data_IF_071772555706
#
_entry.id   IF_071772555706
#
_cell.length_a   1.000
_cell.length_b   1.000
_cell.length_c   1.000
_cell.angle_alpha   90.00
_cell.angle_beta   90.00
_cell.angle_gamma   90.00
#
_symmetry.space_group_name_H-M   'P 1'
#
loop_
_entity.id
_entity.type
_entity.pdbx_description
1 polymer ?
#
# COMPACT_ATOMS: atom_id res chain seq x y z
N UNK A 1 -89.62 -34.42 -6.90
CA UNK A 1 -88.46 -33.34 -7.23
C UNK A 1 -88.37 -33.00 -8.59
N UNK A 2 -88.79 -31.63 -8.93
CA UNK A 2 -89.16 -31.50 -10.48
C UNK A 2 -87.16 -31.09 -10.97
N UNK A 3 -87.30 -32.01 -12.65
CA UNK A 3 -86.38 -31.66 -13.16
C UNK A 3 -84.95 -30.16 -12.50
N UNK A 4 -86.49 -28.81 -12.90
CA UNK A 4 -86.55 -27.88 -12.55
C UNK A 4 -85.36 -27.25 -11.56
N UNK A 5 -85.56 -27.72 -10.33
CA UNK A 5 -85.23 -27.72 -9.03
C UNK A 5 -83.67 -28.38 -8.88
N UNK A 6 -83.25 -29.49 -9.58
CA UNK A 6 -81.45 -29.88 -10.02
C UNK A 6 -81.50 -28.62 -10.83
N UNK A 7 -81.88 -28.44 -11.91
CA UNK A 7 -81.02 -27.36 -12.65
C UNK A 7 -80.71 -26.28 -12.22
N UNK A 8 -81.51 -25.65 -11.39
CA UNK A 8 -81.50 -24.34 -10.63
C UNK A 8 -80.39 -24.86 -9.56
N UNK A 9 -79.91 -26.12 -8.94
CA UNK A 9 -78.64 -25.95 -7.42
C UNK A 9 -78.07 -26.14 -8.67
N UNK A 10 -77.70 -26.70 -9.83
CA UNK A 10 -76.28 -26.97 -10.47
C UNK A 10 -75.95 -25.59 -11.42
N UNK A 11 -76.79 -24.48 -11.84
CA UNK A 11 -76.69 -23.35 -11.98
C UNK A 11 -76.19 -22.34 -11.08
N UNK A 12 -76.80 -22.61 -9.90
CA UNK A 12 -75.95 -21.24 -8.60
C UNK A 12 -75.25 -22.05 -7.97
N UNK A 13 -74.52 -23.21 -8.15
CA UNK A 13 -73.03 -23.88 -7.99
C UNK A 13 -72.57 -23.37 -9.13
N UNK A 14 -72.63 -23.64 -10.45
CA UNK A 14 -71.48 -23.13 -11.15
C UNK A 14 -71.22 -21.75 -11.18
N UNK A 15 -72.51 -20.89 -10.64
CA UNK A 15 -72.44 -19.58 -10.84
C UNK A 15 -71.16 -19.14 -9.61
N UNK A 16 -71.27 -20.22 -8.16
CA UNK A 16 -70.02 -19.81 -6.91
C UNK A 16 -69.06 -20.34 -7.91
N UNK A 17 -69.06 -21.42 -8.24
CA UNK A 17 -67.80 -21.84 -9.16
C UNK A 17 -66.97 -20.86 -9.98
N UNK A 18 -67.55 -19.67 -10.08
CA UNK A 18 -66.75 -18.89 -11.07
C UNK A 18 -66.67 -17.84 -10.17
N UNK A 19 -67.58 -17.66 -9.97
CA UNK A 19 -67.08 -16.20 -8.75
C UNK A 19 -65.77 -16.70 -8.52
N UNK A 20 -65.38 -17.86 -7.73
CA UNK A 20 -64.33 -18.27 -6.86
C UNK A 20 -63.18 -18.35 -7.45
N UNK A 21 -63.64 -18.69 -9.30
CA UNK A 21 -62.47 -18.76 -10.45
C UNK A 21 -62.20 -17.17 -10.83
N UNK A 22 -62.71 -16.17 -10.55
CA UNK A 22 -62.41 -14.95 -11.32
C UNK A 22 -61.92 -13.90 -10.11
N UNK A 23 -62.18 -14.74 -8.51
CA UNK A 23 -61.15 -14.33 -7.58
C UNK A 23 -59.88 -14.77 -7.59
N UNK A 24 -59.65 -15.67 -7.80
CA UNK A 24 -58.73 -16.54 -7.84
C UNK A 24 -57.85 -15.45 -9.02
N UNK A 25 -58.23 -15.58 -10.17
CA UNK A 25 -57.31 -15.10 -11.46
C UNK A 25 -57.52 -13.60 -11.13
N UNK A 26 -58.24 -12.59 -10.42
CA UNK A 26 -57.94 -11.43 -10.10
C UNK A 26 -56.52 -11.21 -8.86
N UNK A 27 -56.69 -12.35 -7.70
CA UNK A 27 -55.15 -12.36 -7.10
C UNK A 27 -53.65 -12.99 -7.63
N UNK A 28 -54.27 -13.51 -8.61
CA UNK A 28 -53.13 -14.31 -9.72
C UNK A 28 -52.32 -13.17 -10.60
N UNK A 29 -53.15 -12.23 -10.98
CA UNK A 29 -52.80 -10.69 -11.99
C UNK A 29 -51.96 -10.09 -10.49
N UNK A 30 -52.63 -9.81 -9.34
CA UNK A 30 -51.84 -8.76 -8.87
C UNK A 30 -50.22 -9.19 -8.30
N UNK A 31 -50.36 -10.91 -8.01
CA UNK A 31 -48.82 -11.26 -7.80
C UNK A 31 -48.20 -11.47 -8.83
N UNK A 32 -48.35 -11.91 -10.31
CA UNK A 32 -47.85 -11.45 -11.20
C UNK A 32 -47.13 -10.10 -11.44
N UNK A 33 -48.62 -9.34 -11.53
CA UNK A 33 -47.78 -7.63 -11.53
C UNK A 33 -46.36 -7.15 -10.19
N UNK A 34 -46.52 -7.66 -9.39
CA UNK A 34 -45.66 -8.00 -7.90
C UNK A 34 -44.00 -8.58 -8.27
N UNK A 35 -44.51 -9.26 -9.02
CA UNK A 35 -43.14 -10.31 -9.58
C UNK A 35 -42.84 -9.51 -10.65
N UNK A 36 -43.19 -8.53 -11.65
CA UNK A 36 -43.01 -7.87 -12.94
C UNK A 36 -42.07 -6.81 -12.45
N UNK A 37 -42.44 -6.26 -11.09
CA UNK A 37 -41.90 -5.44 -10.68
C UNK A 37 -40.61 -5.63 -10.14
N UNK A 38 -40.71 -6.65 -9.08
CA UNK A 38 -39.25 -7.26 -8.40
C UNK A 38 -38.27 -7.76 -9.58
N UNK A 39 -38.52 -8.19 -10.76
CA UNK A 39 -38.20 -8.54 -11.76
C UNK A 39 -36.93 -7.31 -12.60
N UNK A 40 -37.76 -5.90 -12.59
CA UNK A 40 -37.16 -4.74 -13.27
C UNK A 40 -36.61 -4.13 -12.36
N UNK A 41 -36.71 -4.39 -10.85
CA UNK A 41 -35.56 -4.12 -10.02
C UNK A 41 -33.92 -4.94 -10.17
N UNK A 42 -34.27 -6.45 -10.02
CA UNK A 42 -33.36 -6.75 -10.12
C UNK A 42 -32.61 -6.67 -11.51
N UNK A 43 -33.31 -6.35 -12.47
CA UNK A 43 -32.34 -6.44 -13.77
C UNK A 43 -31.32 -5.07 -13.93
N UNK A 44 -32.09 -4.46 -12.76
CA UNK A 44 -31.27 -3.00 -12.75
C UNK A 44 -30.31 -3.07 -11.98
N UNK A 45 -30.23 -3.55 -10.58
CA UNK A 45 -28.93 -3.92 -9.48
C UNK A 45 -27.93 -4.64 -10.52
N UNK A 46 -28.69 -5.96 -10.96
CA UNK A 46 -27.54 -6.70 -11.76
C UNK A 46 -26.88 -5.72 -13.26
N UNK A 47 -27.26 -4.87 -13.62
CA UNK A 47 -26.87 -3.85 -14.34
C UNK A 47 -25.25 -3.13 -14.03
N UNK A 48 -26.19 -2.51 -12.34
CA UNK A 48 -25.20 -1.75 -11.84
C UNK A 48 -23.74 -2.41 -11.08
N UNK A 49 -24.37 -4.57 -10.60
CA UNK A 49 -22.96 -4.66 -10.33
C UNK A 49 -22.15 -5.34 -11.51
N UNK A 50 -23.01 -5.50 -12.74
CA UNK A 50 -21.98 -5.62 -13.48
C UNK A 50 -20.72 -4.22 -14.26
N UNK A 51 -21.64 -3.23 -14.12
CA UNK A 51 -20.08 -1.73 -14.29
C UNK A 51 -19.43 -1.71 -12.78
N UNK A 52 -19.75 -2.80 -11.96
CA UNK A 52 -18.80 -2.15 -10.84
C UNK A 52 -18.12 -3.15 -10.61
N UNK A 53 -18.02 -4.77 -11.47
CA UNK A 53 -17.23 -5.68 -11.43
C UNK A 53 -16.43 -5.14 -12.44
N UNK A 54 -16.28 -4.65 -13.56
CA UNK A 54 -15.65 -4.18 -14.60
C UNK A 54 -15.03 -2.74 -14.40
N UNK A 55 -15.23 -2.05 -13.65
CA UNK A 55 -14.35 -1.62 -12.64
C UNK A 55 -13.44 -1.64 -12.07
N UNK A 56 -13.71 -2.79 -10.91
CA UNK A 56 -12.62 -3.32 -10.33
C UNK A 56 -11.90 -4.48 -11.11
N UNK A 57 -12.43 -4.84 -12.08
CA UNK A 57 -11.22 -5.18 -12.86
C UNK A 57 -10.17 -5.04 -13.54
N UNK A 58 -10.34 -3.62 -14.29
CA UNK A 58 -9.70 -2.62 -14.81
C UNK A 58 -8.62 -1.83 -13.52
N UNK A 59 -9.38 -1.61 -12.66
CA UNK A 59 -8.51 -1.37 -11.30
C UNK A 59 -7.21 -2.28 -10.79
N UNK A 60 -7.38 -3.25 -10.91
CA UNK A 60 -6.73 -4.56 -10.20
C UNK A 60 -5.14 -5.19 -11.33
N UNK A 61 -6.10 -4.80 -12.98
CA UNK A 61 -4.88 -4.89 -13.78
C UNK A 61 -4.08 -3.84 -14.11
N UNK A 62 -4.10 -2.08 -13.54
CA UNK A 62 -3.43 -1.60 -13.51
C UNK A 62 -2.53 -1.28 -12.24
N UNK A 63 -2.97 -2.03 -11.34
CA UNK A 63 -2.50 -2.09 -9.82
C UNK A 63 -1.14 -2.79 -9.73
N UNK A 64 -1.77 -4.25 -10.77
CA UNK A 64 -0.93 -5.30 -11.07
C UNK A 64 0.41 -4.74 -12.17
N UNK A 65 -0.02 -3.95 -12.85
CA UNK A 65 1.60 -3.54 -13.62
C UNK A 65 2.43 -2.72 -13.42
N UNK A 66 1.59 -1.58 -12.06
CA UNK A 66 2.32 -0.86 -11.77
C UNK A 66 3.31 -1.58 -10.71
N UNK A 67 2.65 -2.83 -9.71
CA UNK A 67 3.42 -3.57 -8.69
C UNK A 67 4.71 -3.88 -9.52
N UNK A 68 4.06 -4.70 -10.95
CA UNK A 68 5.83 -5.32 -11.67
C UNK A 68 6.42 -4.51 -11.77
N UNK A 69 6.29 -2.98 -12.52
CA UNK A 69 7.28 -1.76 -12.63
C UNK A 69 8.07 -2.33 -11.48
N UNK A 70 7.63 -1.88 -10.46
CA UNK A 70 8.31 -1.51 -9.18
C UNK A 70 8.85 -3.06 -9.13
N UNK A 71 8.87 -4.22 -9.16
CA UNK A 71 9.75 -5.25 -9.00
C UNK A 71 10.92 -5.32 -9.60
N UNK A 72 10.67 -4.85 -10.87
CA UNK A 72 11.70 -4.76 -12.64
C UNK A 72 12.58 -3.84 -11.66
N UNK A 73 12.59 -2.90 -11.15
CA UNK A 73 13.07 -1.57 -11.17
C UNK A 73 13.94 -2.02 -10.04
N UNK A 74 13.24 -2.48 -8.67
CA UNK A 74 13.58 -2.04 -7.42
C UNK A 74 15.38 -2.82 -7.42
N UNK A 75 15.72 -4.21 -7.62
CA UNK A 75 16.55 -5.06 -7.81
C UNK A 75 17.90 -4.16 -8.47
N UNK A 76 17.44 -3.05 -9.54
CA UNK A 76 18.73 -2.54 -9.99
C UNK A 76 18.21 -1.35 -9.32
N UNK A 77 18.17 -0.44 -8.36
CA UNK A 77 18.40 0.99 -7.56
C UNK A 77 18.76 -0.21 -6.13
N UNK A 78 18.74 -1.13 -5.82
CA UNK A 78 19.51 -1.43 -4.32
C UNK A 78 20.72 -1.63 -4.24
N UNK A 79 21.43 -1.71 -5.04
CA UNK A 79 22.75 -1.45 -5.16
C UNK A 79 23.58 0.02 -5.48
N UNK A 80 22.34 0.62 -4.96
CA UNK A 80 22.55 2.39 -5.59
C UNK A 80 22.60 3.05 -4.44
N UNK A 81 23.84 4.25 -4.21
CA UNK A 81 23.65 4.80 -3.43
C UNK A 81 23.56 6.57 -4.16
N UNK A 82 22.70 7.70 -3.77
CA UNK A 82 22.36 8.66 -4.35
C UNK A 82 23.21 9.99 -3.03
N UNK A 83 24.30 10.32 -3.54
CA UNK A 83 25.16 11.24 -2.76
C UNK A 83 24.56 12.77 -3.67
N UNK A 84 24.60 13.51 -2.69
CA UNK A 84 24.44 15.13 -3.13
C UNK A 84 25.06 15.91 -2.35
N UNK A 85 25.51 17.18 -2.73
CA UNK A 85 26.55 18.31 -2.55
C UNK A 85 28.40 17.63 -2.58
N UNK A 86 28.52 16.98 -3.52
CA UNK A 86 29.71 16.64 -4.27
C UNK A 86 29.78 17.75 -4.88
N UNK A 87 30.93 18.64 -4.82
CA UNK A 87 31.29 19.71 -5.88
C UNK A 87 31.45 19.74 -7.32
N UNK A 88 30.88 20.41 -8.20
CA UNK A 88 31.10 20.00 -9.34
C UNK A 88 32.46 19.67 -9.92
N UNK A 89 33.02 18.81 -10.78
CA UNK A 89 33.91 18.39 -11.34
C UNK A 89 34.00 18.00 -12.94
N UNK A 90 35.01 18.18 -13.32
CA UNK A 90 35.07 18.26 -15.02
C UNK A 90 34.71 16.57 -15.58
N UNK A 91 35.54 15.93 -14.66
CA UNK A 91 35.27 14.65 -15.01
C UNK A 91 34.83 13.90 -13.54
N UNK A 92 34.03 13.12 -14.36
CA UNK A 92 33.06 11.55 -13.50
C UNK A 92 33.99 11.17 -12.68
N UNK A 93 35.59 10.91 -13.21
CA UNK A 93 36.55 9.70 -12.14
C UNK A 93 37.20 10.72 -11.14
N UNK A 94 36.91 12.36 -10.75
CA UNK A 94 37.07 12.80 -9.48
C UNK A 94 35.83 12.93 -9.13
N UNK A 95 34.74 12.78 -9.55
CA UNK A 95 33.62 12.47 -8.55
C UNK A 95 33.76 11.20 -7.73
N UNK A 96 33.87 10.40 -8.74
CA UNK A 96 34.24 8.77 -8.20
C UNK A 96 35.40 8.82 -7.08
N UNK A 97 36.35 9.42 -7.10
CA UNK A 97 37.56 9.55 -6.28
C UNK A 97 36.83 9.91 -4.65
N UNK A 98 35.78 11.56 -4.75
CA UNK A 98 35.42 11.74 -3.75
C UNK A 98 34.37 10.86 -3.46
N UNK A 99 33.48 10.47 -3.79
CA UNK A 99 32.83 9.87 -3.68
C UNK A 99 32.81 8.15 -2.98
N UNK A 100 34.18 7.75 -3.27
CA UNK A 100 34.99 6.65 -3.00
C UNK A 100 35.24 7.18 -1.41
N UNK A 101 36.05 8.32 -1.43
CA UNK A 101 36.42 8.55 0.24
C UNK A 101 35.50 8.95 1.04
N UNK A 102 34.54 9.36 1.14
CA UNK A 102 33.26 9.65 1.67
C UNK A 102 32.71 8.20 1.98
N UNK A 103 32.09 7.08 1.05
CA UNK A 103 31.97 5.65 1.26
C UNK A 103 33.41 5.02 2.53
N UNK A 104 34.29 4.94 2.24
CA UNK A 104 35.59 4.57 2.93
C UNK A 104 35.58 5.06 4.04
N UNK A 105 35.20 6.60 4.49
CA UNK A 105 35.26 7.16 6.01
C UNK A 105 33.89 6.42 6.60
N UNK A 106 33.37 5.87 5.93
CA UNK A 106 31.74 5.27 6.36
C UNK A 106 31.69 3.67 6.58
N UNK A 107 32.63 2.80 6.06
CA UNK A 107 32.57 1.76 6.55
C UNK A 107 34.18 1.27 5.86
N UNK A 108 34.97 1.55 6.62
CA UNK A 108 36.46 0.94 6.37
C UNK A 108 36.81 0.03 6.17
N UNK A 109 36.03 -1.03 6.55
CA UNK A 109 36.06 -2.63 6.09
C UNK A 109 36.04 -3.51 5.37
N UNK A 110 35.24 -2.27 4.75
CA UNK A 110 34.95 -2.57 2.58
C UNK A 110 35.69 -2.49 1.76
N UNK A 111 36.69 -3.29 1.07
CA UNK A 111 36.97 -2.87 0.28
C UNK A 111 35.80 -2.41 -0.96
N UNK A 112 35.29 -1.02 -0.67
CA UNK A 112 34.29 -0.69 -1.17
C UNK A 112 34.80 0.45 -2.17
N UNK A 113 35.09 0.05 -3.62
CA UNK A 113 34.83 0.15 -5.13
C UNK A 113 33.58 0.47 -5.13
N UNK A 114 33.22 2.14 -5.35
CA UNK A 114 31.86 1.97 -6.50
C UNK A 114 32.56 2.05 -7.73
N UNK A 115 31.37 0.61 -8.02
CA UNK A 115 31.52 0.08 -9.21
C UNK A 115 31.52 1.00 -10.72
N UNK A 116 30.66 1.56 -10.24
CA UNK A 116 30.11 3.21 -11.28
C UNK A 116 29.69 4.01 -10.81
N UNK A 117 29.50 5.08 -11.49
CA UNK A 117 28.66 6.48 -11.14
C UNK A 117 28.58 7.30 -12.17
N UNK A 118 27.61 8.76 -11.95
CA UNK A 118 27.21 9.11 -12.77
C UNK A 118 26.04 10.79 -12.53
N UNK A 119 26.40 11.91 -12.65
CA UNK A 119 25.66 12.48 -12.43
C UNK A 119 23.95 12.72 -12.65
N UNK A 120 23.08 13.39 -11.81
CA UNK A 120 21.92 13.31 -12.60
C UNK A 120 21.73 14.53 -12.71
N UNK A 121 20.94 15.13 -13.52
CA UNK A 121 20.15 16.27 -14.15
C UNK A 121 20.49 16.95 -15.11
N UNK A 122 20.05 18.26 -15.11
CA UNK A 122 20.94 19.55 -15.87
C UNK A 122 21.87 20.16 -15.62
N UNK A 123 22.61 20.62 -16.67
CA UNK A 123 24.07 21.72 -16.00
C UNK A 123 23.65 22.93 -15.99
N UNK A 124 22.36 23.29 -16.03
CA UNK A 124 21.70 24.62 -16.06
C UNK A 124 21.89 25.60 -14.87
N UNK A 125 22.23 25.04 -13.80
CA UNK A 125 21.58 25.91 -12.66
C UNK A 125 23.26 25.94 -11.45
N UNK A 126 23.91 26.48 -11.93
CA UNK A 126 25.43 26.77 -10.82
C UNK A 126 25.66 26.41 -9.62
N UNK A 127 24.49 27.31 -8.55
CA UNK A 127 23.94 27.01 -7.55
C UNK A 127 23.71 26.11 -6.61
N UNK A 128 23.43 24.64 -6.95
CA UNK A 128 23.91 23.47 -6.33
C UNK A 128 24.12 22.45 -6.60
N UNK A 129 24.99 21.39 -6.66
CA UNK A 129 26.12 20.55 -7.54
C UNK A 129 24.75 19.45 -8.00
N UNK A 130 24.46 18.57 -8.79
CA UNK A 130 23.94 17.92 -9.13
C UNK A 130 24.52 16.45 -8.50
N UNK A 131 23.12 15.75 -8.33
CA UNK A 131 23.25 14.54 -6.94
C UNK A 131 23.88 13.40 -8.50
N UNK A 132 24.91 12.55 -7.49
CA UNK A 132 25.84 11.57 -8.18
C UNK A 132 25.19 10.30 -7.42
N UNK A 133 24.64 9.66 -8.66
CA UNK A 133 25.14 8.43 -8.11
C UNK A 133 26.01 7.41 -8.04
N UNK A 134 26.11 6.62 -7.13
CA UNK A 134 27.31 5.80 -7.15
C UNK A 134 26.68 4.21 -7.10
N UNK A 135 26.88 3.06 -7.58
CA UNK A 135 26.64 1.95 -7.85
C UNK A 135 27.69 1.02 -7.13
N UNK A 136 27.26 0.48 -6.39
CA UNK A 136 28.09 -0.61 -5.78
C UNK A 136 28.08 -2.25 -6.06
N UNK A 137 28.77 -2.94 -5.47
CA UNK A 137 28.66 -3.88 -6.12
C UNK A 137 27.68 -5.02 -5.19
N UNK A 138 27.36 -4.87 -4.07
CA UNK A 138 26.19 -5.59 -2.75
C UNK A 138 25.08 -4.52 -2.52
N UNK A 139 24.16 -4.98 -2.32
CA UNK A 139 22.91 -4.73 -1.62
C UNK A 139 23.57 -4.25 0.26
N UNK A 140 24.47 -5.51 0.94
CA UNK A 140 24.71 -5.17 1.57
C UNK A 140 25.59 -3.93 2.35
N UNK A 141 26.41 -3.78 1.40
CA UNK A 141 27.25 -3.06 1.58
C UNK A 141 26.46 -1.40 1.91
N UNK A 142 25.39 -1.01 0.53
CA UNK A 142 24.72 -0.01 0.42
C UNK A 142 23.93 0.18 2.15
N UNK A 143 23.19 -0.99 2.66
CA UNK A 143 22.57 -1.36 3.73
C UNK A 143 23.63 -0.25 4.93
N UNK A 144 25.07 -0.58 4.73
CA UNK A 144 26.06 -0.88 5.91
C UNK A 144 26.26 0.69 6.13
N UNK A 145 26.73 1.29 4.44
CA UNK A 145 26.56 2.81 4.40
C UNK A 145 25.69 3.83 4.89
N UNK A 146 24.23 3.46 4.43
CA UNK A 146 23.27 3.87 4.88
C UNK A 146 23.19 4.18 6.41
N UNK A 147 23.21 2.86 7.11
CA UNK A 147 23.39 3.05 8.53
C UNK A 147 23.96 3.61 9.35
N UNK A 148 25.29 4.03 8.61
CA UNK A 148 26.56 4.88 9.23
C UNK A 148 26.48 6.55 8.55
N UNK A 149 25.44 6.95 7.77
CA UNK A 149 25.29 8.26 7.12
C UNK A 149 25.33 9.28 7.99
N UNK A 150 24.79 9.17 9.39
CA UNK A 150 24.99 9.95 10.78
C UNK A 150 26.17 10.26 10.57
N UNK A 151 27.63 9.56 10.37
CA UNK A 151 28.63 9.61 11.28
C UNK A 151 29.62 10.59 10.31
N UNK A 152 28.88 10.92 9.06
CA UNK A 152 29.60 12.07 8.26
C UNK A 152 30.19 13.09 9.18
N UNK A 153 31.29 13.17 9.09
CA UNK A 153 31.43 14.94 9.92
C UNK A 153 31.21 16.08 8.85
N UNK A 154 30.39 16.87 9.69
CA UNK A 154 30.36 17.72 8.77
C UNK A 154 31.63 19.28 8.35
N UNK A 155 32.56 18.46 9.37
CA UNK A 155 33.88 19.12 8.81
C UNK A 155 34.40 18.98 8.14
N UNK A 156 34.48 17.32 7.38
CA UNK A 156 35.44 16.81 6.76
C UNK A 156 34.21 17.27 5.29
N UNK A 157 32.99 17.16 5.16
CA UNK A 157 32.35 17.04 4.18
C UNK A 157 31.06 17.81 4.00
N UNK A 158 31.21 19.35 3.87
CA UNK A 158 30.10 20.06 4.25
C UNK A 158 29.10 19.96 3.49
N UNK A 159 28.04 19.79 4.14
CA UNK A 159 26.32 19.59 2.70
C UNK A 159 26.59 18.38 2.09
N UNK A 160 27.04 17.27 2.56
CA UNK A 160 27.18 15.67 1.85
C UNK A 160 25.65 15.47 2.93
N UNK A 161 24.91 14.90 1.67
CA UNK A 161 24.01 13.72 2.07
C UNK A 161 24.01 12.36 1.02
N UNK A 162 23.37 11.27 2.28
CA UNK A 162 23.72 10.08 1.35
C UNK A 162 22.39 9.80 1.38
N UNK A 163 21.46 9.39 0.51
CA UNK A 163 20.23 8.86 0.50
C UNK A 163 19.89 7.31 -0.31
N UNK A 164 19.46 6.60 0.22
CA UNK A 164 19.09 5.25 -1.05
C UNK A 164 18.22 5.81 -2.09
N UNK A 165 18.87 4.79 -3.84
CA UNK A 165 17.63 4.94 -4.65
C UNK A 165 16.58 4.12 -4.69
N UNK A 166 15.60 4.91 -4.71
CA UNK A 166 14.08 4.88 -4.36
C UNK A 166 13.33 4.97 -5.65
N UNK A 167 12.30 3.87 -5.97
CA UNK A 167 11.60 3.77 -6.73
C UNK A 167 10.09 5.50 -6.70
N UNK A 168 9.75 5.82 -6.89
CA UNK A 168 8.80 7.06 -7.16
C UNK A 168 7.43 6.15 -6.39
N UNK A 169 7.46 5.34 -6.33
CA UNK A 169 6.27 4.60 -5.63
C UNK A 169 6.66 4.44 -3.83
N UNK A 170 8.19 4.03 -3.97
CA UNK A 170 8.78 3.66 -2.56
C UNK A 170 8.97 5.62 -1.78
N UNK A 171 9.31 6.17 -2.82
CA UNK A 171 9.30 7.46 -2.12
C UNK A 171 8.03 8.05 -1.38
N UNK A 172 7.06 8.40 -2.20
CA UNK A 172 6.07 8.16 -1.55
C UNK A 172 5.20 7.89 -0.86
N UNK A 173 5.37 6.52 -0.70
CA UNK A 173 4.96 5.63 0.98
C UNK A 173 5.87 5.72 1.99
N UNK A 174 7.11 6.30 1.53
CA UNK A 174 8.04 6.82 2.90
C UNK A 174 7.52 8.29 3.60
N UNK A 175 7.16 8.91 2.14
CA UNK A 175 6.54 10.29 2.74
C UNK A 175 5.58 10.48 3.47
N UNK A 176 3.99 9.44 3.00
CA UNK A 176 3.57 8.94 3.59
C UNK A 176 3.43 9.00 4.71
N UNK A 177 4.50 7.58 5.06
CA UNK A 177 4.82 7.69 6.61
C UNK A 177 5.40 8.75 7.47
N UNK A 178 6.46 9.51 6.84
CA UNK A 178 6.72 10.32 7.56
C UNK A 178 5.47 11.71 8.23
N UNK A 179 5.29 12.10 6.98
CA UNK A 179 3.63 12.63 7.54
C UNK A 179 2.39 12.13 8.36
N UNK A 180 2.54 11.05 8.43
CA UNK A 180 1.83 10.46 9.94
C UNK A 180 2.66 10.15 10.97
N UNK A 181 4.24 10.03 10.94
CA UNK A 181 4.95 10.09 12.01
C UNK A 181 4.88 11.64 12.82
N UNK A 182 4.92 12.41 11.88
CA UNK A 182 5.22 13.93 12.37
C UNK A 182 3.73 14.37 12.75
N UNK A 183 2.63 13.82 12.44
CA UNK A 183 1.35 13.87 13.33
C UNK A 183 1.03 13.49 14.50
N UNK A 184 1.32 12.24 14.54
CA UNK A 184 1.38 11.55 15.68
C UNK A 184 2.26 12.08 16.81
N UNK A 185 3.84 12.65 16.09
CA UNK A 185 4.80 13.53 17.10
C UNK A 185 3.40 14.81 17.79
N UNK A 186 2.73 15.26 16.61
CA UNK A 186 1.86 16.83 16.71
C UNK A 186 0.72 16.21 18.35
N UNK A 187 0.50 14.83 18.08
CA UNK A 187 -0.63 14.33 19.37
C UNK A 187 0.27 14.05 20.54
N UNK A 188 1.41 14.03 20.86
CA UNK A 188 2.32 14.04 21.80
C UNK A 188 2.50 12.27 21.41
N UNK A 189 2.66 11.75 20.52
CA UNK A 189 2.49 10.19 20.66
C UNK A 189 4.47 10.60 20.10
N UNK A 190 5.42 10.60 20.72
CA UNK A 190 6.81 10.18 20.39
C UNK A 190 7.52 9.08 20.57
N UNK A 191 6.47 8.10 20.80
CA UNK A 191 6.54 6.50 21.44
C UNK A 191 7.10 5.32 19.71
N UNK A 192 6.50 6.67 18.21
CA UNK A 192 6.56 5.93 16.84
C UNK A 192 8.13 6.35 16.11
N UNK A 193 8.83 5.35 15.13
CA UNK A 193 9.75 5.19 14.58
C UNK A 193 9.59 4.55 13.40
N UNK A 194 10.23 5.44 12.09
CA UNK A 194 9.94 3.99 10.94
C UNK A 194 11.47 3.73 10.96
N UNK A 195 10.71 2.26 10.88
CA UNK A 195 12.09 0.97 10.80
C UNK A 195 11.58 0.25 9.32
N UNK A 196 12.76 -0.28 8.86
CA UNK A 196 12.99 -1.06 8.06
C UNK A 196 12.60 -2.51 8.24
N UNK A 197 11.40 -3.11 8.37
CA UNK A 197 11.35 -4.46 8.44
C UNK A 197 11.63 -4.94 7.49
N UNK A 198 12.87 -6.02 7.39
CA UNK A 198 13.30 -7.28 6.43
C UNK A 198 12.23 -8.44 6.43
N UNK A 199 11.33 -8.41 5.68
CA UNK A 199 10.34 -9.72 5.41
C UNK A 199 11.59 -10.71 4.49
N UNK A 200 10.99 -11.91 4.65
CA UNK A 200 11.61 -13.46 4.33
C UNK A 200 12.08 -12.86 2.10
N UNK A 201 11.85 -11.91 1.85
CA UNK A 201 12.15 -11.73 0.46
C UNK A 201 12.68 -10.19 0.36
N UNK A 202 12.01 -9.02 1.17
CA UNK A 202 12.15 -7.69 0.94
C UNK A 202 11.79 -6.77 2.28
N UNK A 203 12.74 -5.78 2.05
CA UNK A 203 12.64 -4.97 3.14
C UNK A 203 11.07 -4.12 3.19
N UNK A 204 10.14 -3.50 3.82
CA UNK A 204 8.97 -3.20 4.02
C UNK A 204 9.53 -2.18 5.13
N UNK A 205 9.20 -1.38 4.44
CA UNK A 205 9.02 0.19 5.89
C UNK A 205 7.48 0.35 6.66
N UNK A 206 7.85 0.09 7.82
CA UNK A 206 6.50 -0.15 8.91
C UNK A 206 7.34 1.01 9.92
N UNK A 207 5.67 1.69 10.12
CA UNK A 207 5.62 2.69 11.59
C UNK A 207 5.67 1.47 12.80
N UNK A 208 6.64 1.58 13.36
CA UNK A 208 6.66 0.58 14.93
C UNK A 208 6.91 1.61 16.02
N UNK A 209 5.92 1.41 16.99
CA UNK A 209 6.01 1.83 17.61
C UNK A 209 6.32 0.76 19.19
N UNK A 210 6.77 1.82 20.36
CA UNK A 210 7.17 1.28 21.08
C UNK A 210 6.07 1.13 22.25
N UNK A 211 5.53 -0.01 23.04
CA UNK A 211 4.47 -0.10 24.10
C UNK A 211 5.81 -0.22 25.47
N UNK A 212 5.52 0.72 26.11
CA UNK A 212 6.21 1.00 27.32
C UNK A 212 5.34 0.34 28.51
N UNK A 213 5.46 -1.01 28.74
CA UNK A 213 4.48 -1.08 30.09
C UNK A 213 3.00 -1.87 29.25
N UNK A 214 2.97 -3.20 29.29
CA UNK A 214 1.38 -3.60 29.35
C UNK A 214 1.21 -4.55 28.20
N UNK A 215 0.95 -5.72 28.23
CA UNK A 215 1.04 -7.14 27.11
C UNK A 215 -0.35 -6.86 25.97
N UNK A 216 -1.10 -5.55 26.12
CA UNK A 216 -2.29 -5.58 25.10
C UNK A 216 -2.20 -4.61 23.82
N UNK A 217 -2.44 -5.26 22.68
CA UNK A 217 -2.35 -4.49 21.50
C UNK A 217 -3.59 -3.35 21.76
N UNK A 218 -3.12 -1.81 21.10
CA UNK A 218 -4.06 -0.65 21.27
C UNK A 218 -5.70 -1.60 20.66
N UNK A 219 -6.85 -1.41 21.15
CA UNK A 219 -7.72 -1.23 21.04
C UNK A 219 -7.96 -1.34 19.52
N UNK A 220 -8.85 -2.10 18.74
CA UNK A 220 -8.68 -1.82 17.29
C UNK A 220 -7.76 -2.44 16.49
N UNK A 221 -6.88 -2.91 17.10
CA UNK A 221 -6.06 -3.55 15.95
C UNK A 221 -5.75 -4.84 15.80
N UNK A 222 -6.29 -5.80 14.68
CA UNK A 222 -6.19 -6.78 14.30
C UNK A 222 -5.18 -7.24 13.91
N UNK A 223 -4.75 -9.02 14.74
CA UNK A 223 -3.65 -9.28 14.28
C UNK A 223 -3.41 -10.39 13.47
N UNK A 224 -2.47 -9.80 12.31
CA UNK A 224 -2.68 -10.41 10.76
C UNK A 224 -1.48 -11.79 11.04
N UNK A 225 -0.48 -11.79 12.16
CA UNK A 225 0.42 -12.84 11.98
C UNK A 225 1.52 -12.64 12.71
N UNK A 226 2.67 -12.96 12.80
CA UNK A 226 4.17 -12.56 13.48
C UNK A 226 5.20 -12.89 11.97
N UNK A 227 6.02 -11.96 12.20
CA UNK A 227 7.32 -12.20 11.35
C UNK A 227 8.14 -11.57 12.23
N UNK A 228 9.35 -13.10 12.32
CA UNK A 228 10.17 -12.80 13.13
C UNK A 228 9.66 -12.08 15.03
N UNK A 229 10.74 -11.06 15.82
CA UNK A 229 10.20 -10.78 16.96
C UNK A 229 9.04 -9.81 16.85
N UNK A 230 8.22 -9.58 15.86
CA UNK A 230 7.29 -8.41 15.36
C UNK A 230 6.06 -9.36 15.27
N UNK A 231 4.75 -8.39 15.83
CA UNK A 231 3.70 -8.98 16.01
C UNK A 231 3.01 -7.82 14.68
N UNK A 232 2.08 -8.32 13.51
CA UNK A 232 1.74 -7.25 12.73
C UNK A 232 0.41 -7.48 13.02
N UNK A 233 0.17 -6.32 13.00
CA UNK A 233 -1.30 -5.67 12.77
C UNK A 233 -1.79 -4.99 12.16
N UNK A 234 -3.08 -4.83 12.09
CA UNK A 234 -3.98 -4.10 10.90
C UNK A 234 -5.35 -3.39 11.82
N UNK A 235 -5.59 -2.19 10.83
CA UNK A 235 -6.50 -1.53 11.66
C UNK A 235 -7.45 -0.96 10.41
N UNK A 236 -8.77 -1.46 10.03
CA UNK A 236 -9.13 -0.93 8.76
C UNK A 236 -9.38 0.25 9.76
N UNK A 237 -9.40 1.82 8.78
CA UNK A 237 -9.46 3.27 9.30
C UNK A 237 -10.08 3.40 7.53
N UNK A 238 -11.54 3.95 7.40
CA UNK A 238 -12.11 4.56 6.39
C UNK A 238 -11.12 4.88 5.46
N UNK A 239 -10.95 4.07 4.22
CA UNK A 239 -10.39 4.50 2.63
C UNK A 239 -8.91 4.37 2.95
N UNK A 240 -8.24 3.42 4.07
CA UNK A 240 -6.46 3.25 3.67
C UNK A 240 -6.26 2.03 4.88
N UNK A 241 -5.66 1.47 3.98
CA UNK A 241 -5.02 0.13 5.08
C UNK A 241 -3.71 0.30 4.96
N UNK A 242 -3.75 0.24 6.75
CA UNK A 242 -2.46 0.72 7.10
C UNK A 242 -1.69 -1.17 7.67
N UNK A 243 -0.70 -1.24 7.64
CA UNK A 243 0.05 -2.43 8.34
C UNK A 243 0.94 -1.81 9.56
N UNK A 244 0.74 -2.49 10.42
CA UNK A 244 1.39 -2.03 11.76
C UNK A 244 2.40 -3.26 11.92
N UNK A 245 3.74 -2.97 12.37
CA UNK A 245 4.67 -3.94 13.15
C UNK A 245 4.92 -3.44 14.35
N UNK A 246 4.55 -4.17 15.53
CA UNK A 246 4.79 -3.84 16.90
C UNK A 246 5.96 -4.93 17.48
N UNK A 247 6.76 -4.79 17.98
CA UNK A 247 7.92 -5.10 18.59
C UNK A 247 7.40 -5.54 20.15
N UNK A 248 7.27 -6.70 20.85
CA UNK A 248 6.96 -6.17 22.88
C UNK A 248 8.73 -7.12 22.94
N UNK A 249 9.48 -5.61 23.42
CA UNK A 249 10.57 -6.37 24.30
C UNK A 249 9.91 -6.58 25.72
N UNK A 250 10.13 -7.92 26.34
CA UNK A 250 10.08 -7.38 27.70
C UNK A 250 11.40 -6.57 28.48
N UNK A 251 10.86 -5.52 29.38
CA UNK A 251 11.44 -5.02 30.05
C UNK A 251 12.81 -5.83 30.70
N UNK A 252 13.68 -5.59 30.80
CA UNK A 252 14.59 -6.30 31.85
C UNK A 252 15.08 -5.56 33.52
#
# INVERSE_FOLDING_TARGET
MDRLDIVSKTVSSLADKIENISNIVAAQSLTINQCMEAISIIKKDDEVTKKRISGFELQTLQLTDEFHAVIKERPKREKNIIITGIPETISIQDDMKIANEIVNTLNPDSRNNIKSGFRFGNESNSSRPRPFKAILNSTDEVIQILKNKNKISNSAFPNIKLNSDMTPKQTEHLNKLRDELKNLNGQGRSNFTINAAITWNKPILLLQGRILGGSSAPPGLINVGNVGPYTIFYMEEQDALLVWAISFTEDE
#
